data_IF_425026110108
#
_entry.id   IF_425026110108
#
_cell.length_a   1.000
_cell.length_b   1.000
_cell.length_c   1.000
_cell.angle_alpha   90.00
_cell.angle_beta   90.00
_cell.angle_gamma   90.00
#
_symmetry.space_group_name_H-M   'P 1'
#
loop_
_entity.id
_entity.type
_entity.pdbx_description
1 polymer ?
#
# COMPACT_ATOMS: atom_id res chain seq x y z
N UNK A 1 18.81 1.34 -14.53
CA UNK A 1 17.87 2.84 -14.25
C UNK A 1 17.67 2.45 -13.00
N UNK A 2 17.45 3.73 -12.07
CA UNK A 2 17.29 3.60 -10.86
C UNK A 2 15.78 3.62 -10.34
N UNK A 3 15.44 2.81 -9.73
CA UNK A 3 13.83 3.10 -9.35
C UNK A 3 13.18 3.51 -8.92
N UNK A 4 13.79 4.78 -8.52
CA UNK A 4 13.10 6.14 -8.15
C UNK A 4 12.61 6.97 -9.23
N UNK A 5 13.03 6.35 -10.38
CA UNK A 5 12.44 6.96 -11.96
C UNK A 5 10.62 6.53 -11.78
N UNK A 6 10.42 5.39 -11.02
CA UNK A 6 8.89 5.75 -11.17
C UNK A 6 7.96 5.49 -9.48
N UNK A 7 8.72 6.77 -9.29
CA UNK A 7 8.29 7.15 -7.81
C UNK A 7 7.40 7.85 -7.75
N UNK A 8 6.51 7.81 -7.30
CA UNK A 8 5.42 8.72 -6.53
C UNK A 8 5.29 9.46 -5.42
N UNK A 9 6.15 10.59 -5.10
CA UNK A 9 6.57 10.62 -3.77
C UNK A 9 5.24 11.19 -2.62
N UNK A 10 5.61 11.22 -1.27
CA UNK A 10 5.01 10.90 -0.39
C UNK A 10 3.90 12.52 -0.40
N UNK A 11 4.46 13.21 -0.67
CA UNK A 11 3.38 14.38 -1.03
C UNK A 11 2.46 14.26 -1.89
N UNK A 12 2.20 13.30 -2.56
CA UNK A 12 1.30 13.35 -3.59
C UNK A 12 0.41 12.08 -3.28
N UNK A 13 0.83 11.18 -2.56
CA UNK A 13 0.30 9.86 -1.85
C UNK A 13 -0.48 9.61 -0.74
N UNK A 14 -1.59 9.31 -0.96
CA UNK A 14 -2.39 8.90 0.64
C UNK A 14 -2.30 7.79 1.46
N UNK A 15 -2.04 8.57 2.72
CA UNK A 15 -0.90 7.42 3.74
C UNK A 15 -1.95 7.85 5.04
N UNK A 16 -1.73 6.63 5.72
CA UNK A 16 -2.60 7.02 7.14
C UNK A 16 -1.46 6.79 7.99
N UNK A 17 -1.88 7.22 9.94
CA UNK A 17 -0.97 7.21 10.62
C UNK A 17 -1.69 6.05 11.73
N UNK A 18 -0.88 4.77 11.95
CA UNK A 18 -0.85 4.27 12.73
C UNK A 18 -1.72 4.62 14.41
N UNK A 19 -1.75 5.61 14.48
CA UNK A 19 -2.60 6.10 15.52
C UNK A 19 -3.87 6.29 15.13
N UNK A 20 -4.21 6.73 14.11
CA UNK A 20 -5.68 6.98 13.63
C UNK A 20 -6.84 5.62 13.51
N UNK A 21 -7.98 6.26 13.67
CA UNK A 21 -8.57 5.11 14.61
C UNK A 21 -9.73 4.20 12.61
N UNK A 22 -9.84 2.95 13.32
CA UNK A 22 -10.40 2.01 12.05
C UNK A 22 -11.40 2.62 10.84
N UNK A 23 -12.08 3.28 11.82
CA UNK A 23 -13.39 4.40 10.95
C UNK A 23 -12.98 5.32 10.33
N UNK A 24 -11.73 5.62 10.75
CA UNK A 24 -11.06 6.71 9.92
C UNK A 24 -10.51 6.02 8.31
N UNK A 25 -9.64 5.03 9.13
CA UNK A 25 -9.54 4.00 7.57
C UNK A 25 -10.53 3.15 6.42
N UNK A 26 -11.48 2.89 6.92
CA UNK A 26 -12.87 2.94 6.09
C UNK A 26 -12.95 3.67 5.55
N UNK A 27 -13.09 5.20 5.99
CA UNK A 27 -14.27 6.03 5.36
C UNK A 27 -13.21 6.87 4.46
N UNK A 28 -11.69 6.84 4.61
CA UNK A 28 -10.37 6.68 3.61
C UNK A 28 -10.56 5.74 2.44
N UNK A 29 -10.68 4.85 2.10
CA UNK A 29 -10.76 3.55 1.22
C UNK A 29 -12.22 3.97 1.00
N UNK A 30 -12.92 3.92 1.35
CA UNK A 30 -14.57 4.06 0.58
C UNK A 30 -14.63 5.37 -0.22
N UNK A 31 -14.34 6.79 0.52
CA UNK A 31 -14.52 8.25 -0.01
C UNK A 31 -12.87 8.00 -1.36
N UNK A 32 -12.41 7.24 -1.20
CA UNK A 32 -11.42 7.72 -2.34
C UNK A 32 -10.77 6.43 -3.23
N UNK A 33 -12.10 5.16 -2.89
CA UNK A 33 -12.27 4.36 -3.85
C UNK A 33 -11.33 3.41 -3.92
N UNK A 34 -10.03 3.63 -2.68
CA UNK A 34 -8.76 2.54 -3.19
C UNK A 34 -9.00 1.44 -2.70
N UNK A 35 -8.65 0.27 -2.13
CA UNK A 35 -7.97 -0.95 -2.40
C UNK A 35 -6.86 -1.29 -1.44
N UNK A 36 -6.32 -0.16 -1.07
CA UNK A 36 -5.19 -0.36 0.02
C UNK A 36 -4.09 0.95 0.06
N UNK A 37 -3.96 1.03 1.28
CA UNK A 37 -2.92 2.78 1.98
C UNK A 37 -1.73 1.99 2.47
N UNK A 38 -0.50 2.86 2.41
CA UNK A 38 0.22 2.53 3.50
C UNK A 38 -0.14 3.31 4.63
N UNK A 39 0.54 2.86 5.70
CA UNK A 39 0.31 3.00 6.81
C UNK A 39 1.85 3.38 7.85
N UNK A 40 1.65 4.36 8.06
CA UNK A 40 2.88 4.73 8.65
C UNK A 40 2.91 5.56 10.75
N UNK A 41 3.91 5.11 11.16
CA UNK A 41 3.87 5.86 12.13
C UNK A 41 4.36 7.34 12.64
N UNK A 42 4.29 7.80 13.72
CA UNK A 42 4.86 9.46 13.85
C UNK A 42 5.84 10.01 13.64
N UNK A 43 6.86 8.72 13.16
CA UNK A 43 8.13 9.03 13.30
C UNK A 43 8.29 9.73 11.31
N UNK A 44 7.22 8.82 11.24
CA UNK A 44 7.16 8.81 9.25
C UNK A 44 7.60 7.43 8.86
N UNK A 45 8.21 7.05 9.64
CA UNK A 45 8.57 5.55 9.27
C UNK A 45 7.44 4.51 8.97
N UNK A 46 7.54 3.63 7.58
CA UNK A 46 6.45 2.51 7.00
C UNK A 46 6.09 1.49 8.03
N UNK A 47 5.24 1.43 8.13
CA UNK A 47 4.35 0.08 9.13
C UNK A 47 4.13 -0.99 8.79
N UNK A 48 3.15 -1.07 8.20
CA UNK A 48 2.48 -1.67 7.10
C UNK A 48 1.23 -1.27 5.83
N UNK A 49 1.07 -1.69 5.07
CA UNK A 49 -0.05 -1.30 4.05
C UNK A 49 -2.03 -2.05 4.40
N UNK A 50 -2.11 -1.49 4.72
CA UNK A 50 -3.68 -1.77 4.97
C UNK A 50 -4.96 -1.50 3.94
N UNK A 51 -5.21 -3.06 3.82
CA UNK A 51 -6.14 -3.42 2.60
C UNK A 51 -7.64 -3.34 2.85
N UNK A 52 -8.48 -3.48 1.56
CA UNK A 52 -9.93 -3.58 1.73
C UNK A 52 -10.15 -4.82 2.78
N UNK A 53 -9.57 -6.18 2.42
CA UNK A 53 -9.47 -7.87 3.03
C UNK A 53 -9.36 -7.29 4.72
N UNK A 54 -8.25 -6.79 5.20
CA UNK A 54 -8.16 -6.50 6.28
C UNK A 54 -9.26 -5.93 7.57
N UNK A 55 -9.72 -4.81 6.71
CA UNK A 55 -10.70 -4.15 7.28
C UNK A 55 -12.19 -4.35 7.20
N UNK A 56 -12.35 -5.60 6.60
CA UNK A 56 -13.49 -6.20 6.46
C UNK A 56 -13.38 -7.72 6.94
N UNK A 57 -12.43 -8.47 7.14
CA UNK A 57 -11.82 -8.78 8.64
C UNK A 57 -12.37 -8.57 9.75
N UNK A 58 -12.08 -7.39 9.69
CA UNK A 58 -12.37 -6.69 11.24
C UNK A 58 -14.05 -6.88 11.50
N UNK A 59 -14.43 -6.29 10.11
CA UNK A 59 -15.95 -5.73 10.48
C UNK A 59 -16.57 -7.14 10.61
N UNK A 60 -16.45 -8.64 9.93
CA UNK A 60 -16.52 -9.47 10.12
C UNK A 60 -16.38 -10.28 11.52
N UNK A 61 -15.55 -9.76 12.12
CA UNK A 61 -15.28 -10.19 13.32
C UNK A 61 -15.94 -10.36 14.53
N UNK A 62 -16.17 -8.57 14.05
CA UNK A 62 -17.37 -8.11 15.07
C UNK A 62 -18.70 -8.24 14.79
N UNK A 63 -19.51 -8.99 13.15
CA UNK A 63 -20.34 -8.95 13.27
C UNK A 63 -20.76 -10.54 14.01
N UNK A 64 -19.55 -11.36 14.02
CA UNK A 64 -19.66 -12.60 14.71
C UNK A 64 -20.08 -12.60 15.81
N UNK A 65 -19.14 -12.27 16.47
CA UNK A 65 -19.29 -11.78 17.71
C UNK A 65 -19.86 -11.08 18.65
N UNK A 66 -21.01 -10.36 17.82
CA UNK A 66 -22.32 -9.55 17.86
C UNK A 66 -23.43 -10.83 18.19
N UNK A 67 -23.41 -12.01 17.04
CA UNK A 67 -24.29 -12.73 16.58
C UNK A 67 -23.80 -13.98 17.66
N UNK A 68 -23.18 -14.46 18.55
CA UNK A 68 -22.27 -14.81 19.67
C UNK A 68 -22.42 -14.73 20.94
N UNK A 69 -23.55 -13.19 21.00
CA UNK A 69 -23.14 -12.08 22.45
C UNK A 69 -21.98 -11.97 23.02
N UNK A 70 -20.63 -12.53 21.98
CA UNK A 70 -19.50 -11.87 22.77
C UNK A 70 -18.99 -10.36 22.41
N UNK A 71 -18.11 -9.77 22.86
CA UNK A 71 -17.66 -8.17 23.07
C UNK A 71 -17.79 -8.11 21.82
N UNK A 72 -17.81 -7.02 20.88
CA UNK A 72 -18.21 -6.01 20.21
C UNK A 72 -16.80 -4.91 20.73
N UNK A 73 -16.09 -4.85 19.43
CA UNK A 73 -15.42 -3.58 19.30
C UNK A 73 -15.54 -2.60 18.54
N UNK A 74 -15.15 -1.69 19.16
CA UNK A 74 -15.85 -0.20 18.55
C UNK A 74 -14.79 0.27 17.54
N UNK A 75 -15.14 0.39 16.35
CA UNK A 75 -14.38 0.63 15.03
C UNK A 75 -13.94 2.30 15.26
N UNK A 76 -14.46 3.07 15.85
CA UNK A 76 -14.34 4.78 16.19
C UNK A 76 -13.38 4.68 17.49
N UNK A 77 -13.08 3.95 18.39
CA UNK A 77 -11.72 3.44 19.03
C UNK A 77 -10.78 2.40 18.75
N UNK A 78 -11.10 1.80 17.88
CA UNK A 78 -9.85 1.19 17.57
C UNK A 78 -9.39 1.69 16.72
N UNK A 79 -7.53 1.98 17.18
CA UNK A 79 -6.61 2.27 16.44
C UNK A 79 -6.19 1.41 14.72
N UNK A 80 -6.21 1.68 13.95
CA UNK A 80 -4.83 1.06 13.27
C UNK A 80 -3.66 0.28 13.52
N UNK A 81 -3.48 0.29 14.58
CA UNK A 81 -2.28 -0.46 15.07
C UNK A 81 -2.52 -1.27 15.60
N UNK A 82 -3.86 -2.17 15.94
CA UNK A 82 -4.72 -3.36 16.55
C UNK A 82 -5.13 -3.50 15.88
N UNK A 83 -5.18 -3.80 14.38
CA UNK A 83 -6.00 -4.93 13.56
C UNK A 83 -4.43 -5.57 13.36
N UNK A 84 -5.09 -6.45 12.79
CA UNK A 84 -4.48 -7.67 12.60
C UNK A 84 -4.24 -8.18 11.18
N UNK A 85 -2.80 -8.11 10.78
CA UNK A 85 -2.64 -7.95 9.16
C UNK A 85 -2.86 -8.93 8.54
N UNK A 86 -3.16 -9.51 6.84
CA UNK A 86 -3.28 -10.38 6.27
C UNK A 86 -2.36 -10.56 5.38
N UNK A 87 -1.88 -9.60 4.64
CA UNK A 87 -0.78 -9.12 3.93
C UNK A 87 0.17 -8.39 4.48
N UNK A 88 1.44 -9.08 3.74
CA UNK A 88 2.61 -8.33 3.72
C UNK A 88 2.77 -8.09 3.14
N UNK A 89 3.27 -6.70 2.79
CA UNK A 89 3.48 -5.67 1.44
C UNK A 89 4.98 -5.76 2.06
N UNK A 90 6.35 -6.08 0.93
CA UNK A 90 6.94 -5.66 1.06
C UNK A 90 7.60 -4.66 0.94
N UNK A 91 8.85 -3.67 0.81
CA UNK A 91 9.32 -2.40 0.57
C UNK A 91 10.56 -2.67 -0.02
N UNK A 92 10.42 -1.35 -0.95
CA UNK A 92 12.35 -1.64 -1.41
C UNK A 92 12.50 -0.30 -1.35
N UNK A 93 14.01 0.21 -1.02
CA UNK A 93 14.88 1.47 -0.95
C UNK A 93 15.43 1.51 -2.42
N UNK A 94 15.90 2.57 -2.70
CA UNK A 94 16.34 3.29 -3.67
C UNK A 94 17.72 2.59 -3.94
N UNK A 95 18.50 1.41 -3.61
CA UNK A 95 19.38 1.03 -3.56
C UNK A 95 18.57 -0.78 -4.50
N UNK A 96 17.41 -0.88 -4.61
CA UNK A 96 17.22 -1.93 -5.11
C UNK A 96 17.05 -2.23 -6.51
N UNK A 97 17.13 -3.18 -6.78
CA UNK A 97 17.30 -3.32 -8.98
C UNK A 97 16.04 -3.24 -9.11
N UNK A 98 16.10 -3.01 -10.20
CA UNK A 98 14.89 -3.45 -11.00
C UNK A 98 13.77 -4.96 -11.32
N UNK A 99 14.82 -5.31 -10.93
CA UNK A 99 14.72 -7.33 -11.15
C UNK A 99 13.63 -7.39 -9.83
N UNK A 100 14.18 -6.75 -8.49
CA UNK A 100 13.79 -6.92 -7.68
C UNK A 100 12.21 -6.14 -7.31
N UNK A 101 12.14 -5.27 -7.44
CA UNK A 101 11.58 -4.42 -8.18
C UNK A 101 9.62 -5.06 -8.63
N UNK A 102 10.25 -5.57 -9.87
CA UNK A 102 9.37 -6.00 -11.01
C UNK A 102 9.12 -7.45 -10.27
N UNK A 103 9.47 -8.23 -9.63
CA UNK A 103 9.14 -9.44 -8.58
C UNK A 103 8.03 -9.05 -7.54
N UNK A 104 8.28 -7.91 -6.61
CA UNK A 104 7.40 -7.35 -5.74
C UNK A 104 6.11 -6.72 -6.56
N UNK A 105 6.24 -6.60 -7.51
CA UNK A 105 4.54 -5.83 -8.45
C UNK A 105 3.93 -6.92 -8.82
N UNK A 106 4.56 -8.04 -9.04
CA UNK A 106 3.56 -9.44 -9.33
C UNK A 106 2.54 -9.27 -8.46
N UNK A 107 2.80 -9.04 -7.12
CA UNK A 107 2.32 -9.60 -5.64
C UNK A 107 1.52 -8.42 -5.31
N UNK A 108 1.87 -7.32 -5.46
CA UNK A 108 1.38 -5.73 -4.67
C UNK A 108 0.92 -5.19 -5.56
N UNK A 109 -0.11 -4.21 -5.33
CA UNK A 109 -0.49 -3.17 -6.61
C UNK A 109 0.37 -2.06 -6.52
N UNK A 110 1.25 -1.60 -5.46
CA UNK A 110 2.14 -0.72 -5.13
C UNK A 110 3.09 -1.16 -4.10
N UNK A 111 4.48 -0.79 -4.48
CA UNK A 111 5.33 -1.19 -3.77
C UNK A 111 6.07 0.24 -3.05
N UNK A 112 5.74 -0.23 -1.55
CA UNK A 112 6.20 1.17 -0.86
C UNK A 112 7.75 1.41 -0.81
N UNK A 113 8.02 2.63 -0.90
CA UNK A 113 9.80 3.17 -0.86
C UNK A 113 9.98 4.01 0.80
N UNK A 114 10.83 3.15 0.78
CA UNK A 114 11.55 3.83 1.98
C UNK A 114 13.06 3.93 1.80
N UNK A 115 13.67 4.84 2.52
CA UNK A 115 15.31 5.71 2.93
C UNK A 115 15.81 4.05 4.00
N UNK A 116 17.04 4.81 4.20
CA UNK A 116 17.62 3.75 5.10
C UNK A 116 17.42 3.65 6.43
N UNK A 117 16.38 4.40 7.54
CA UNK A 117 15.60 4.84 8.46
C UNK A 117 14.79 4.26 8.48
N UNK A 118 14.09 3.49 7.31
CA UNK A 118 12.80 2.82 7.34
C UNK A 118 11.76 4.41 6.82
N UNK A 119 11.88 5.88 6.98
CA UNK A 119 10.81 6.82 6.58
C UNK A 119 10.70 6.20 5.17
N UNK A 120 9.31 6.18 5.09
CA UNK A 120 8.13 6.45 3.73
C UNK A 120 8.83 7.75 3.31
N UNK A 121 8.99 7.31 1.64
CA UNK A 121 9.20 8.53 0.94
C UNK A 121 8.56 8.66 -0.14
N UNK A 122 7.60 7.40 -0.52
CA UNK A 122 6.89 7.17 -2.00
C UNK A 122 6.09 6.03 -1.93
N UNK A 123 5.87 5.49 -2.95
CA UNK A 123 5.22 4.32 -4.04
C UNK A 123 5.41 4.39 -4.93
N UNK A 124 5.97 2.94 -5.80
CA UNK A 124 5.88 2.83 -6.95
C UNK A 124 4.95 2.14 -7.44
N UNK A 125 4.38 2.34 -8.39
CA UNK A 125 2.81 2.07 -8.96
C UNK A 125 2.86 1.40 -9.53
N UNK A 126 2.48 -0.22 -9.21
CA UNK A 126 2.09 -1.46 -10.81
C UNK A 126 2.24 -1.08 -11.92
N UNK A 127 0.91 0.18 -12.47
CA UNK A 127 0.77 -0.10 -13.52
C UNK A 127 1.50 1.29 -14.02
N UNK A 128 2.66 1.97 -13.13
CA UNK A 128 3.50 2.75 -14.13
C UNK A 128 4.83 1.75 -14.40
N UNK A 129 5.06 0.85 -14.05
CA UNK A 129 6.10 0.06 -14.19
C UNK A 129 5.69 -0.96 -15.87
N UNK A 130 4.78 -1.13 -15.63
CA UNK A 130 3.39 -1.78 -16.83
C UNK A 130 3.34 -0.51 -18.23
N UNK A 131 3.31 0.86 -17.63
CA UNK A 131 3.20 1.50 -18.80
C UNK A 131 4.34 1.73 -19.27
N UNK A 132 5.48 1.81 -18.64
CA UNK A 132 6.99 2.35 -19.01
C UNK A 132 7.36 1.14 -19.96
N UNK A 133 7.18 -0.35 -19.70
CA UNK A 133 7.84 -1.39 -20.15
C UNK A 133 6.72 -1.52 -21.98
N UNK A 134 5.25 -1.50 -22.03
CA UNK A 134 4.57 -1.31 -23.02
C UNK A 134 5.26 -0.03 -24.01
N UNK A 135 5.36 1.42 -23.55
CA UNK A 135 5.83 1.87 -24.43
C UNK A 135 7.46 1.31 -24.91
N UNK A 136 7.98 1.71 -24.14
CA UNK A 136 9.09 0.53 -24.54
C UNK A 136 8.89 -0.47 -25.52
N UNK A 137 7.95 -1.33 -26.03
CA UNK A 137 8.19 -2.23 -26.52
C UNK A 137 7.32 -1.62 -27.94
N UNK A 138 6.41 -0.50 -27.83
CA UNK A 138 6.05 0.28 -29.04
C UNK A 138 6.98 1.01 -29.84
N UNK A 139 7.78 1.39 -28.67
CA UNK A 139 8.99 1.95 -29.66
C UNK A 139 10.10 0.94 -30.31
N UNK A 140 10.60 -0.08 -29.58
CA UNK A 140 11.01 -1.00 -29.92
C UNK A 140 10.57 -1.65 -31.82
N UNK A 141 9.06 -1.94 -31.40
CA UNK A 141 8.29 -2.30 -32.77
C UNK A 141 8.32 -1.20 -34.05
N UNK A 142 8.53 0.15 -33.70
CA UNK A 142 8.14 1.33 -34.61
C UNK A 142 9.82 1.13 -35.18
N UNK A 143 11.07 1.36 -34.45
CA UNK A 143 11.79 1.07 -35.08
C UNK A 143 12.13 -0.51 -36.31
N UNK A 144 11.82 -1.34 -35.77
CA UNK A 144 11.72 -2.42 -36.56
C UNK A 144 10.99 -2.36 -37.73
N UNK A 145 10.09 -1.75 -37.71
CA UNK A 145 9.21 -1.84 -39.24
C UNK A 145 9.79 -0.70 -40.30
N UNK A 146 10.77 0.82 -39.65
CA UNK A 146 11.42 1.38 -40.12
C UNK A 146 12.38 0.66 -40.35
#
# INVERSE_FOLDING_TARGET
MNILFFITPKSEVEYLYDYYTIKEAIDKIENNDYTSIPVINEKGQYEFTITEGDLLWKIKSNYENKKRGDKVELIETLTIKDIDKYNDYKTVSANSNMENLITLATNQNFIPVVDDQNIFIGIIKRSDIIAYFNEKLNLEKSLKIS
#
